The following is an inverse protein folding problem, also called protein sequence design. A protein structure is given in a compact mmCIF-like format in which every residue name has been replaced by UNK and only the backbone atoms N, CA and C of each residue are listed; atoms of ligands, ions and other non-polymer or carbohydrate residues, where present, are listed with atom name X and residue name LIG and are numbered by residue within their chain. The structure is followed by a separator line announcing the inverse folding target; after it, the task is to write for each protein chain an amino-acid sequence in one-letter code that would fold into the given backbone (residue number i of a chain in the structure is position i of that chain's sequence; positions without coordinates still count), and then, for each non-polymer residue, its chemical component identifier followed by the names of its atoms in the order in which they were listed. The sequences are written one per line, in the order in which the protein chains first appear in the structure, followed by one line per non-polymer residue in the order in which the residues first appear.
data_IF_955455944196
#
_entry.id   IF_955455944196
#
_cell.length_a   1.000
_cell.length_b   1.000
_cell.length_c   1.000
_cell.angle_alpha   90.00
_cell.angle_beta   90.00
_cell.angle_gamma   90.00
#
_symmetry.space_group_name_H-M   'P 1'
#
loop_
_entity.id
_entity.type
_entity.pdbx_description
1 polymer ?
#
# COMPACT_ATOMS: atom_id res chain seq x y z
N UNK A 1 -4.06 -17.75 36.40
CA UNK A 1 -3.41 -17.61 35.71
C UNK A 1 -3.31 -16.45 35.91
N UNK A 2 -1.75 -15.43 35.69
CA UNK A 2 -2.19 -13.84 36.04
C UNK A 2 -1.12 -13.59 34.33
N UNK A 3 -1.85 -12.50 33.87
CA UNK A 3 -0.77 -12.40 32.51
C UNK A 3 -0.55 -11.36 32.64
N UNK A 4 0.97 -11.38 32.53
CA UNK A 4 1.93 -10.13 32.83
C UNK A 4 1.82 -9.27 31.04
N UNK A 5 1.59 -8.12 31.36
CA UNK A 5 2.21 -6.94 30.60
C UNK A 5 3.29 -6.09 30.88
N UNK A 6 4.20 -6.69 29.79
CA UNK A 6 5.56 -5.71 30.04
C UNK A 6 6.23 -5.19 28.47
N UNK A 7 7.20 -4.49 28.54
CA UNK A 7 8.16 -3.46 27.13
C UNK A 7 8.74 -4.53 26.33
N UNK A 8 8.96 -5.04 25.25
CA UNK A 8 9.50 -5.62 24.58
C UNK A 8 10.56 -6.36 25.52
N UNK A 9 11.22 -7.46 25.07
CA UNK A 9 13.03 -7.89 25.50
C UNK A 9 13.24 -8.64 24.49
N UNK A 10 14.44 -8.59 24.38
CA UNK A 10 15.26 -9.65 23.62
C UNK A 10 15.16 -10.89 23.40
N UNK A 11 14.86 -11.63 22.31
CA UNK A 11 14.31 -13.06 21.98
C UNK A 11 12.59 -13.18 22.13
N UNK A 12 11.88 -11.85 22.75
CA UNK A 12 10.68 -12.06 22.53
C UNK A 12 9.83 -12.48 21.31
N UNK A 13 10.70 -12.14 19.97
CA UNK A 13 10.50 -12.54 18.63
C UNK A 13 10.63 -14.00 18.26
N UNK A 14 11.58 -14.77 18.67
CA UNK A 14 11.67 -15.69 18.57
C UNK A 14 10.61 -16.79 19.51
N UNK A 15 9.92 -16.15 20.50
CA UNK A 15 9.71 -17.00 21.38
C UNK A 15 7.85 -16.78 21.00
N UNK A 16 7.37 -15.75 20.30
CA UNK A 16 6.31 -15.43 19.60
C UNK A 16 6.59 -16.12 18.44
N UNK A 17 6.87 -16.50 17.58
CA UNK A 17 7.38 -17.75 16.42
C UNK A 17 6.75 -18.94 17.04
N UNK A 18 6.95 -19.69 18.49
CA UNK A 18 6.68 -20.72 18.30
C UNK A 18 4.99 -20.96 18.75
N UNK A 19 4.65 -19.84 19.39
CA UNK A 19 3.10 -19.68 19.20
C UNK A 19 2.09 -18.76 18.47
N UNK A 20 2.57 -18.61 17.43
CA UNK A 20 1.76 -17.63 16.22
C UNK A 20 2.11 -18.69 15.02
N UNK A 21 1.00 -18.36 14.18
CA UNK A 21 1.34 -19.58 13.04
C UNK A 21 2.18 -19.06 12.00
N UNK A 22 2.93 -20.32 11.67
CA UNK A 22 3.94 -20.07 10.31
C UNK A 22 3.69 -19.41 9.21
N UNK A 23 2.35 -19.40 8.61
CA UNK A 23 2.00 -18.67 7.58
C UNK A 23 1.09 -17.37 8.04
N UNK A 24 1.86 -16.51 8.16
CA UNK A 24 1.17 -14.82 8.58
C UNK A 24 0.54 -14.63 7.54
N UNK A 25 -0.72 -13.47 7.83
CA UNK A 25 -1.34 -13.04 6.50
C UNK A 25 -0.12 -11.69 6.29
N UNK A 26 -0.74 -11.19 5.00
CA UNK A 26 0.63 -9.85 4.32
C UNK A 26 0.50 -8.96 5.14
N UNK A 27 -0.57 -8.51 5.86
CA UNK A 27 -0.82 -7.51 7.01
C UNK A 27 -0.05 -8.34 8.42
N UNK A 28 -0.09 -8.78 8.59
CA UNK A 28 0.50 -9.79 10.11
C UNK A 28 2.48 -9.91 10.05
N UNK A 29 2.32 -10.52 8.80
CA UNK A 29 3.86 -10.29 8.25
C UNK A 29 4.47 -8.89 8.51
N UNK A 30 3.94 -7.48 7.67
CA UNK A 30 4.23 -6.40 7.93
C UNK A 30 4.44 -5.76 9.21
N UNK A 31 3.47 -6.17 10.35
CA UNK A 31 3.57 -5.24 11.47
C UNK A 31 4.23 -6.15 12.26
N UNK A 32 4.20 -8.08 12.15
CA UNK A 32 5.46 -8.29 12.73
C UNK A 32 6.73 -8.08 12.87
N UNK A 33 7.32 -7.57 11.55
CA UNK A 33 8.55 -6.85 11.23
C UNK A 33 8.50 -5.50 11.76
N UNK A 34 7.72 -4.50 12.87
CA UNK A 34 7.64 -3.71 13.52
C UNK A 34 7.82 -3.82 14.84
N UNK A 35 7.51 -5.10 15.19
CA UNK A 35 7.80 -5.47 16.97
C UNK A 35 9.56 -5.28 17.04
N UNK A 36 9.37 -4.52 18.33
CA UNK A 36 10.86 -4.45 18.44
C UNK A 36 11.15 -3.91 19.85
N UNK A 37 12.77 -3.65 20.57
CA UNK A 37 12.31 -2.31 21.09
C UNK A 37 11.87 -0.96 20.88
N UNK A 38 11.43 -0.46 22.00
CA UNK A 38 11.13 1.36 22.12
C UNK A 38 12.23 2.04 21.12
N UNK A 39 11.27 2.61 20.27
CA UNK A 39 12.60 3.94 19.53
C UNK A 39 11.92 5.48 20.05
N UNK A 40 12.73 6.17 20.47
CA UNK A 40 12.60 7.46 20.45
C UNK A 40 12.67 8.55 19.26
N UNK A 41 13.51 8.37 17.92
CA UNK A 41 13.87 8.57 17.14
C UNK A 41 12.76 8.34 16.23
N UNK A 42 11.84 7.40 15.74
CA UNK A 42 10.61 7.43 15.03
C UNK A 42 9.55 6.52 15.75
N UNK A 43 9.24 7.27 16.99
CA UNK A 43 8.40 6.82 17.94
C UNK A 43 7.97 5.42 17.49
N UNK A 44 8.37 4.39 18.05
CA UNK A 44 7.67 3.12 18.25
C UNK A 44 7.62 2.18 19.59
N UNK A 45 6.43 1.81 19.73
CA UNK A 45 6.29 1.14 21.41
C UNK A 45 6.35 0.09 21.49
N UNK A 46 6.40 -1.44 21.58
CA UNK A 46 6.03 -2.46 21.67
C UNK A 46 5.64 -3.11 23.30
N UNK A 47 4.58 -3.89 23.41
CA UNK A 47 4.48 -4.37 24.22
C UNK A 47 4.16 -6.15 24.07
N UNK A 48 4.81 -6.66 25.07
CA UNK A 48 4.63 -8.14 25.28
C UNK A 48 3.70 -8.62 26.16
N UNK A 49 2.54 -9.40 26.19
CA UNK A 49 1.70 -10.02 26.99
C UNK A 49 2.44 -11.59 27.24
N UNK A 50 2.75 -12.10 28.92
CA UNK A 50 3.26 -13.06 29.23
C UNK A 50 2.07 -13.75 29.94
N UNK A 51 2.54 -15.08 30.17
CA UNK A 51 1.82 -16.40 31.09
C UNK A 51 3.23 -16.66 31.36
N UNK A 52 3.18 -17.01 33.24
CA UNK A 52 4.37 -17.85 33.46
C UNK A 52 5.62 -17.07 32.82
N UNK A 53 5.56 -15.96 32.00
CA UNK A 53 7.48 -15.58 31.59
C UNK A 53 7.15 -15.93 30.57
N UNK A 54 6.43 -16.54 29.72
CA UNK A 54 6.23 -17.18 28.14
C UNK A 54 5.56 -15.91 27.57
N UNK A 55 5.79 -15.46 25.96
CA UNK A 55 5.52 -14.63 25.42
C UNK A 55 3.95 -15.41 25.14
N UNK A 56 2.98 -15.39 24.73
CA UNK A 56 1.74 -15.44 24.45
C UNK A 56 1.09 -14.34 23.45
N UNK A 57 1.39 -13.05 23.51
CA UNK A 57 0.66 -11.79 22.85
C UNK A 57 1.83 -10.56 22.90
N UNK A 58 1.36 -9.79 21.88
CA UNK A 58 2.72 -8.71 21.46
C UNK A 58 1.72 -7.56 20.60
N UNK A 59 2.00 -6.29 20.86
CA UNK A 59 1.34 -5.25 20.44
C UNK A 59 2.19 -4.60 19.94
N UNK A 60 2.32 -3.29 18.76
CA UNK A 60 3.19 -2.48 18.68
C UNK A 60 1.68 -1.03 18.32
N UNK A 61 2.55 -0.11 18.76
CA UNK A 61 1.93 1.74 18.42
C UNK A 61 3.36 2.11 17.35
N UNK A 62 3.20 2.55 16.79
CA UNK A 62 4.06 3.75 16.22
C UNK A 62 3.42 4.81 14.87
N UNK A 63 4.45 5.93 14.91
CA UNK A 63 4.30 7.10 13.69
C UNK A 63 4.47 6.23 12.92
N UNK A 64 4.05 7.15 11.58
CA UNK A 64 4.50 7.21 10.27
C UNK A 64 4.56 8.41 9.82
N UNK A 65 5.57 8.67 9.14
CA UNK A 65 6.01 10.01 8.30
C UNK A 65 5.69 10.53 7.39
N UNK A 66 4.74 9.47 6.97
CA UNK A 66 4.22 9.90 5.61
C UNK A 66 2.49 10.00 5.82
N UNK A 67 2.01 9.47 7.02
CA UNK A 67 0.41 9.97 7.27
C UNK A 67 0.49 10.06 8.66
N UNK A 68 0.29 11.36 9.38
CA UNK A 68 0.63 11.81 10.14
C UNK A 68 0.04 12.11 11.46
N UNK A 69 -1.71 11.57 11.05
CA UNK A 69 -2.79 11.71 11.85
C UNK A 69 -3.34 11.02 12.28
N UNK A 70 -3.00 9.48 12.57
CA UNK A 70 -3.03 8.57 12.87
C UNK A 70 -1.61 7.72 13.17
N UNK A 71 -1.57 6.76 14.32
CA UNK A 71 -0.60 5.52 14.45
C UNK A 71 -0.87 4.53 14.16
N UNK A 72 0.02 4.00 13.63
CA UNK A 72 -0.54 2.62 13.20
C UNK A 72 -0.74 1.50 14.37
N UNK A 73 -1.24 0.78 15.10
CA UNK A 73 -1.54 -0.66 15.40
C UNK A 73 -2.36 -1.45 15.68
N UNK A 74 -1.13 -2.72 16.23
CA UNK A 74 -1.08 -3.55 15.47
C UNK A 74 -1.23 -5.08 17.21
N UNK A 75 -2.10 -5.93 17.45
CA UNK A 75 -2.28 -6.56 18.22
C UNK A 75 -2.25 -8.21 17.95
N UNK A 76 -1.43 -9.13 18.41
CA UNK A 76 -1.62 -10.40 17.86
C UNK A 76 -1.55 -11.26 19.11
N UNK A 77 -2.24 -12.07 19.13
CA UNK A 77 -2.43 -13.19 20.04
C UNK A 77 -2.33 -14.46 20.11
N UNK A 78 -2.03 -15.68 20.58
CA UNK A 78 -1.44 -17.22 20.11
C UNK A 78 -3.43 -17.51 19.88
N UNK A 79 -3.11 -17.94 19.08
CA UNK A 79 -4.83 -18.75 18.59
C UNK A 79 -5.08 -19.42 19.81
N UNK A 80 -4.20 -20.36 20.70
CA UNK A 80 -4.87 -20.68 21.60
C UNK A 80 -5.36 -19.91 22.91
N UNK A 81 -4.89 -18.56 22.66
CA UNK A 81 -5.01 -18.11 23.76
C UNK A 81 -5.94 -16.37 23.75
N UNK A 82 -6.57 -16.53 22.24
CA UNK A 82 -7.54 -15.91 21.79
C UNK A 82 -8.52 -15.86 22.73
N UNK A 83 -9.49 -14.56 22.72
CA UNK A 83 -11.15 -14.89 23.89
C UNK A 83 -10.96 -14.44 25.14
N UNK A 84 -9.51 -14.67 25.47
CA UNK A 84 -9.48 -13.94 27.23
C UNK A 84 -9.00 -12.61 27.46
N UNK A 85 -9.26 -12.22 26.54
CA UNK A 85 -9.04 -10.46 26.86
C UNK A 85 -7.68 -10.78 26.66
N UNK A 86 -6.79 -10.91 26.21
CA UNK A 86 -5.78 -9.99 26.21
C UNK A 86 -5.08 -9.28 24.98
N UNK A 87 -5.83 -9.17 24.24
CA UNK A 87 -5.70 -8.61 23.15
C UNK A 87 -6.21 -7.10 23.17
N UNK A 88 -7.70 -7.27 23.81
CA UNK A 88 -7.82 -5.83 24.39
C UNK A 88 -7.35 -5.18 25.31
N UNK A 89 -6.63 -5.78 26.65
CA UNK A 89 -5.86 -5.01 27.40
C UNK A 89 -4.34 -5.16 26.62
N UNK A 90 -3.72 -5.14 25.87
CA UNK A 90 -2.88 -4.88 24.90
C UNK A 90 -3.00 -3.56 24.09
N UNK A 91 -3.98 -3.31 23.41
CA UNK A 91 -4.65 -2.34 22.68
C UNK A 91 -5.11 -0.85 23.65
N UNK A 92 -5.80 -1.59 24.73
CA UNK A 92 -5.73 -0.60 26.38
C UNK A 92 -3.89 0.11 26.85
N UNK A 93 -3.62 -0.66 26.60
CA UNK A 93 -2.16 -0.21 27.05
C UNK A 93 -1.22 0.31 26.24
N UNK A 94 -1.63 -0.24 24.85
CA UNK A 94 -0.95 0.82 23.63
C UNK A 94 -1.62 1.83 23.61
N UNK A 95 -3.20 2.24 23.73
CA UNK A 95 -3.37 3.66 23.73
C UNK A 95 -2.64 4.43 24.68
N UNK A 96 -2.34 4.08 26.07
CA UNK A 96 -1.92 4.93 26.72
C UNK A 96 -0.54 5.45 26.54
N UNK A 97 0.56 4.10 25.76
CA UNK A 97 1.97 4.84 25.37
C UNK A 97 1.60 5.88 24.58
N UNK A 98 0.67 5.54 23.27
CA UNK A 98 0.42 6.45 22.03
C UNK A 98 0.02 7.67 22.45
N UNK A 99 -0.66 8.28 23.88
CA UNK A 99 -0.45 9.65 24.33
C UNK A 99 0.80 9.74 24.69
N UNK A 100 2.30 9.54 24.80
CA UNK A 100 3.85 9.92 24.81
C UNK A 100 4.19 10.08 23.30
N UNK A 101 3.06 10.15 22.20
CA UNK A 101 4.07 10.09 20.98
C UNK A 101 4.52 11.62 20.72
N UNK A 102 5.60 12.19 20.25
CA UNK A 102 5.83 13.35 19.83
C UNK A 102 4.89 14.41 19.22
N UNK A 103 3.76 13.49 18.83
CA UNK A 103 2.95 14.00 17.32
C UNK A 103 1.93 14.49 18.34
N UNK A 104 1.55 13.75 19.89
CA UNK A 104 0.42 14.18 20.54
C UNK A 104 -0.81 13.76 19.46
N UNK A 105 -0.67 12.58 18.70
CA UNK A 105 -1.52 11.88 18.11
C UNK A 105 -2.13 10.95 18.42
N UNK A 106 -3.13 10.50 19.08
CA UNK A 106 -4.49 9.62 19.51
C UNK A 106 -4.74 8.69 18.85
N UNK A 107 -4.68 9.00 17.75
CA UNK A 107 -6.18 8.25 16.78
C UNK A 107 -5.09 7.37 15.99
N UNK A 108 -5.80 6.00 16.12
CA UNK A 108 -5.43 4.57 15.43
C UNK A 108 -5.36 4.79 14.45
N UNK A 109 -5.04 4.08 13.39
CA UNK A 109 -4.81 3.00 12.46
C UNK A 109 -4.40 1.59 12.41
N UNK A 110 -5.10 0.57 11.60
CA UNK A 110 -4.72 -1.32 11.59
C UNK A 110 -5.17 -1.32 10.29
N UNK A 111 -4.51 -2.42 9.70
CA UNK A 111 -4.76 -2.75 8.53
C UNK A 111 -4.90 -4.39 8.80
N UNK A 112 -5.87 -5.02 8.26
CA UNK A 112 -6.58 -6.35 8.61
C UNK A 112 -6.62 -6.89 7.48
N UNK A 113 -6.78 -8.67 7.26
CA UNK A 113 -7.46 -9.30 6.02
C UNK A 113 -9.21 -9.17 6.30
N UNK A 114 -9.84 -8.51 5.16
CA UNK A 114 -11.55 -9.10 5.69
C UNK A 114 -11.83 -11.00 5.94
N UNK A 115 -12.77 -10.54 6.83
CA UNK A 115 -13.30 -11.52 7.31
C UNK A 115 -12.81 -12.14 8.58
N UNK A 116 -11.82 -11.69 8.95
CA UNK A 116 -10.52 -12.11 9.96
C UNK A 116 -11.07 -11.77 10.85
N UNK A 117 -10.72 -12.95 12.43
CA UNK A 117 -10.60 -12.16 13.87
C UNK A 117 -10.21 -10.90 14.08
N UNK A 118 -9.21 -10.31 13.47
CA UNK A 118 -8.51 -9.47 13.76
C UNK A 118 -10.01 -8.40 13.10
N UNK A 119 -10.12 -8.15 12.01
CA UNK A 119 -11.42 -7.12 11.59
C UNK A 119 -12.07 -7.09 12.67
N UNK A 120 -13.10 -8.37 13.11
CA UNK A 120 -13.84 -8.28 14.50
C UNK A 120 -13.26 -7.70 15.85
N UNK A 121 -12.29 -7.90 16.10
CA UNK A 121 -11.62 -7.61 17.23
C UNK A 121 -11.11 -6.03 16.88
N UNK A 122 -10.60 -5.16 15.77
CA UNK A 122 -10.80 -3.80 15.56
C UNK A 122 -11.76 -3.18 15.64
N UNK A 123 -13.02 -3.71 14.61
CA UNK A 123 -14.41 -3.38 14.78
C UNK A 123 -14.93 -3.41 16.39
N UNK A 124 -15.09 -4.34 16.93
CA UNK A 124 -15.41 -4.55 18.78
C UNK A 124 -14.64 -3.42 19.88
N UNK A 125 -13.43 -2.89 19.21
CA UNK A 125 -12.59 -2.06 20.02
C UNK A 125 -12.77 -0.38 19.04
N UNK A 126 -13.47 -0.31 18.04
CA UNK A 126 -14.87 0.78 17.89
C UNK A 126 -13.81 1.18 16.68
N UNK A 127 -12.79 0.58 15.71
CA UNK A 127 -12.10 1.25 15.13
C UNK A 127 -13.11 0.73 13.70
N UNK A 128 -13.40 1.81 12.49
CA UNK A 128 -14.19 1.74 11.79
C UNK A 128 -13.63 1.76 10.44
N UNK A 129 -13.96 0.80 8.99
CA UNK A 129 -13.77 0.46 7.85
C UNK A 129 -13.46 1.92 7.29
N UNK A 130 -12.16 2.33 6.57
CA UNK A 130 -11.96 3.62 5.97
C UNK A 130 -11.48 2.87 4.76
N UNK A 131 -10.52 2.09 4.06
CA UNK A 131 -10.12 2.00 2.95
C UNK A 131 -9.90 0.21 3.00
N UNK A 132 -10.13 -0.28 1.57
CA UNK A 132 -9.70 -1.91 1.25
C UNK A 132 -9.36 -1.19 -0.01
N UNK A 133 -7.81 -2.16 0.34
CA UNK A 133 -7.00 -2.06 -0.90
C UNK A 133 -6.81 -3.53 -1.32
N UNK A 134 -6.13 -3.72 -2.54
CA UNK A 134 -6.55 -4.54 -3.02
C UNK A 134 -5.13 -5.06 -3.69
N UNK A 135 -4.12 -5.90 -3.90
CA UNK A 135 -3.23 -6.40 -5.13
C UNK A 135 -4.34 -7.49 -5.83
N UNK A 136 -4.17 -7.02 -7.24
CA UNK A 136 -4.61 -7.87 -8.32
C UNK A 136 -3.61 -7.91 -9.54
N UNK A 137 -3.95 -9.42 -9.68
CA UNK A 137 -2.99 -10.10 -10.55
C UNK A 137 -3.68 -9.87 -11.66
N UNK A 138 -3.42 -9.26 -12.97
CA UNK A 138 -3.91 -9.06 -14.33
C UNK A 138 -2.64 -9.96 -15.41
N UNK A 139 -3.83 -10.86 -16.39
CA UNK A 139 -3.17 -11.78 -17.07
C UNK A 139 -2.45 -11.06 -18.30
N UNK A 140 -1.11 -11.76 -18.68
CA UNK A 140 -0.81 -11.55 -20.04
C UNK A 140 -1.92 -11.68 -21.15
N UNK A 141 -1.84 -10.58 -22.24
CA UNK A 141 -3.26 -10.31 -23.13
C UNK A 141 -4.29 -10.28 -22.76
N UNK A 142 -4.61 -9.28 -21.58
CA UNK A 142 -6.04 -9.42 -20.85
C UNK A 142 -6.59 -8.10 -21.60
N UNK A 143 -6.11 -7.35 -22.16
CA UNK A 143 -6.57 -5.79 -22.58
C UNK A 143 -5.97 -5.85 -24.30
N UNK A 144 -6.62 -5.61 -25.05
CA UNK A 144 -6.51 -5.43 -27.16
C UNK A 144 -5.46 -4.07 -26.69
N UNK A 145 -4.37 -4.27 -28.07
CA UNK A 145 -3.26 -3.35 -27.79
C UNK A 145 -3.77 -1.92 -28.52
N UNK A 146 -3.88 -0.80 -27.90
CA UNK A 146 -4.18 0.55 -27.60
C UNK A 146 -3.59 0.96 -28.87
N UNK A 147 -4.67 1.90 -29.05
CA UNK A 147 -4.24 3.02 -30.60
C UNK A 147 -3.51 4.16 -29.93
N UNK A 148 -2.14 4.35 -30.36
CA UNK A 148 -1.18 5.22 -29.96
C UNK A 148 -0.82 6.10 -31.36
N UNK A 149 0.09 7.12 -30.73
CA UNK A 149 0.46 7.77 -31.96
C UNK A 149 -0.22 8.97 -32.88
N UNK A 150 0.06 8.72 -33.99
CA UNK A 150 -0.60 9.65 -35.23
C UNK A 150 -1.74 8.48 -36.14
N UNK A 151 -2.74 9.04 -35.76
CA UNK A 151 -3.58 8.17 -36.49
C UNK A 151 -3.45 8.68 -38.52
N UNK A 152 -4.79 7.58 -39.09
CA UNK A 152 -4.49 7.89 -40.27
C UNK A 152 -4.76 9.42 -41.15
N UNK A 153 -5.13 9.93 -40.21
CA UNK A 153 -6.18 11.45 -40.87
C UNK A 153 -4.99 12.19 -39.83
N UNK A 154 -3.89 12.10 -39.52
CA UNK A 154 -3.09 13.17 -38.82
C UNK A 154 -2.87 13.29 -38.00
N UNK A 155 -4.41 13.08 -36.69
CA UNK A 155 -4.74 13.30 -35.67
C UNK A 155 -3.55 12.62 -34.33
N UNK A 156 -3.34 12.96 -33.58
CA UNK A 156 -3.04 12.79 -32.66
C UNK A 156 -3.56 12.03 -31.85
N UNK A 157 -3.42 10.91 -30.67
CA UNK A 157 -4.15 9.89 -30.44
C UNK A 157 -3.55 10.04 -29.08
N UNK A 158 -2.49 9.55 -28.40
CA UNK A 158 -1.72 9.47 -27.13
C UNK A 158 -0.60 9.17 -27.77
N UNK A 159 0.56 9.64 -26.75
CA UNK A 159 2.31 8.79 -26.86
C UNK A 159 2.33 8.44 -25.73
N UNK A 160 3.04 7.29 -25.99
CA UNK A 160 4.07 6.68 -24.59
C UNK A 160 5.75 7.07 -25.06
N UNK A 161 6.25 7.50 -23.64
CA UNK A 161 7.80 7.59 -22.90
C UNK A 161 7.80 6.92 -22.13
N UNK A 162 9.37 6.22 -22.44
CA UNK A 162 10.30 5.60 -21.37
C UNK A 162 10.63 7.33 -20.52
N UNK A 163 10.45 7.15 -19.10
CA UNK A 163 10.87 8.11 -18.44
C UNK A 163 11.85 8.12 -17.13
N UNK A 164 13.00 8.17 -16.56
CA UNK A 164 14.04 8.35 -16.08
C UNK A 164 12.78 8.22 -14.60
N UNK A 165 12.82 7.51 -13.91
CA UNK A 165 12.64 7.56 -12.28
C UNK A 165 12.92 8.57 -11.61
N UNK A 166 14.15 8.95 -12.11
CA UNK A 166 14.54 10.29 -11.16
C UNK A 166 14.31 11.35 -11.95
N UNK A 167 12.94 11.54 -12.81
CA UNK A 167 12.29 12.41 -13.42
C UNK A 167 11.85 13.46 -12.41
N UNK A 168 11.74 14.85 -12.53
CA UNK A 168 11.50 15.66 -11.30
C UNK A 168 9.71 15.68 -11.98
N UNK A 169 9.24 15.70 -13.09
CA UNK A 169 7.73 15.64 -13.53
C UNK A 169 7.33 13.91 -13.39
N UNK A 170 7.48 13.07 -13.61
CA UNK A 170 7.24 11.96 -12.84
C UNK A 170 6.97 12.04 -11.54
N UNK A 171 8.09 12.15 -10.85
CA UNK A 171 8.04 12.59 -9.29
C UNK A 171 7.05 13.21 -8.58
N UNK A 172 6.82 14.49 -9.66
CA UNK A 172 5.49 15.25 -9.30
C UNK A 172 4.05 14.72 -9.83
N UNK A 173 3.45 14.29 -10.51
CA UNK A 173 2.84 13.18 -11.16
C UNK A 173 2.70 12.07 -10.05
N UNK A 174 3.36 11.36 -9.57
CA UNK A 174 3.34 10.47 -8.70
C UNK A 174 2.78 10.97 -7.43
N UNK A 175 3.16 12.41 -6.96
CA UNK A 175 2.74 12.61 -5.60
C UNK A 175 1.55 13.34 -5.70
N UNK A 176 1.32 13.88 -6.68
CA UNK A 176 -0.30 14.57 -6.93
C UNK A 176 -1.34 13.25 -6.81
N UNK A 177 -0.95 12.51 -7.95
CA UNK A 177 -1.64 11.08 -7.19
C UNK A 177 -1.94 10.65 -6.07
N UNK A 178 -0.65 10.34 -5.92
CA UNK A 178 -0.92 9.60 -4.12
C UNK A 178 -1.66 10.49 -3.34
N UNK A 179 -1.19 11.93 -3.52
CA UNK A 179 -2.33 13.01 -2.54
C UNK A 179 -3.44 12.90 -2.43
N UNK A 180 -4.14 12.84 -4.03
CA UNK A 180 -5.62 12.72 -4.16
C UNK A 180 -6.28 11.33 -3.84
N UNK A 181 -5.45 9.93 -3.88
CA UNK A 181 -5.88 9.29 -3.45
C UNK A 181 -6.11 8.91 -2.06
N UNK A 182 -5.17 9.51 -1.40
CA UNK A 182 -4.93 9.42 0.73
C UNK A 182 -5.91 10.75 0.69
N UNK A 183 -6.52 11.13 0.93
CA UNK A 183 -7.67 11.87 0.97
C UNK A 183 -8.25 11.32 2.22
N UNK A 184 -8.74 9.91 2.44
CA UNK A 184 -8.92 9.58 3.75
C UNK A 184 -7.92 9.51 4.85
N UNK A 185 -6.72 9.64 4.58
CA UNK A 185 -5.37 9.55 5.97
C UNK A 185 -4.55 10.76 5.19
N UNK A 186 -4.68 11.98 5.11
CA UNK A 186 -3.77 13.20 4.78
C UNK A 186 -2.71 13.04 4.54
N UNK A 187 -1.74 13.23 3.82
CA UNK A 187 -0.26 12.78 3.96
C UNK A 187 0.19 14.32 4.51
N UNK A 188 1.99 13.98 4.91
CA UNK A 188 2.77 14.94 5.13
C UNK A 188 3.04 15.96 4.25
N UNK A 189 3.31 17.32 4.39
CA UNK A 189 3.79 17.67 3.39
C UNK A 189 5.43 17.76 2.97
N UNK A 190 5.82 16.80 2.21
CA UNK A 190 7.16 16.74 2.18
C UNK A 190 7.76 17.12 0.23
N UNK A 191 8.81 17.48 0.86
CA UNK A 191 9.73 17.54 -0.64
C UNK A 191 9.44 16.90 -1.59
N UNK A 192 9.42 17.27 -3.10
CA UNK A 192 10.03 16.34 -4.12
C UNK A 192 10.72 15.41 -4.40
N UNK A 193 12.11 16.13 -3.10
CA UNK A 193 13.22 15.27 -3.29
C UNK A 193 13.29 14.29 -1.84
N UNK A 194 12.35 13.90 -1.17
CA UNK A 194 11.80 12.85 -0.09
C UNK A 194 10.85 12.00 -1.12
N UNK A 195 10.08 12.33 -1.80
CA UNK A 195 9.05 11.73 -2.40
C UNK A 195 10.25 10.91 -3.84
N UNK A 196 10.66 11.65 -4.21
CA UNK A 196 11.91 11.14 -4.93
C UNK A 196 12.11 9.51 -4.51
N UNK A 197 13.13 10.08 -3.66
CA UNK A 197 13.71 8.89 -2.71
C UNK A 197 12.94 7.70 -1.86
N UNK A 198 11.79 7.92 -1.60
CA UNK A 198 11.00 6.92 -1.04
C UNK A 198 10.13 6.32 -1.96
N UNK A 199 9.72 6.68 -3.34
CA UNK A 199 8.82 5.76 -4.18
C UNK A 199 9.35 5.55 -5.55
N UNK A 200 10.46 6.51 -5.55
CA UNK A 200 11.38 5.83 -7.52
C UNK A 200 12.75 6.25 -7.68
N UNK A 201 13.04 6.31 -6.28
CA UNK A 201 14.57 5.57 -6.05
C UNK A 201 15.11 4.25 -6.42
N UNK A 202 16.67 3.56 -6.73
CA UNK A 202 16.63 2.17 -6.99
C UNK A 202 16.21 1.51 -5.46
N UNK A 203 16.90 2.67 -4.22
CA UNK A 203 16.98 1.76 -3.01
C UNK A 203 15.13 1.56 -2.63
N UNK A 204 14.40 2.11 -3.70
CA UNK A 204 13.10 2.11 -3.15
C UNK A 204 12.01 0.80 -3.92
N UNK A 205 13.42 -0.11 -5.16
CA UNK A 205 13.30 -0.61 -5.70
C UNK A 205 12.39 -0.34 -7.61
N UNK A 206 12.48 1.27 -7.58
CA UNK A 206 11.95 1.16 -8.98
C UNK A 206 13.18 1.17 -9.69
N UNK A 207 12.68 0.57 -11.11
CA UNK A 207 13.91 0.61 -11.61
C UNK A 207 13.27 0.92 -13.18
N UNK A 208 12.01 1.47 -13.49
CA UNK A 208 11.45 1.66 -15.05
C UNK A 208 10.44 2.42 -14.74
N UNK A 209 10.05 3.19 -15.26
CA UNK A 209 8.81 4.19 -15.38
C UNK A 209 8.04 4.34 -16.94
N UNK A 210 6.68 4.23 -17.31
CA UNK A 210 6.09 4.69 -18.51
C UNK A 210 5.27 6.03 -18.55
N UNK A 211 5.30 6.87 -19.37
CA UNK A 211 4.13 7.68 -19.40
C UNK A 211 3.52 7.97 -20.24
N UNK A 212 2.07 8.14 -20.15
CA UNK A 212 1.34 7.98 -20.92
C UNK A 212 0.86 10.11 -21.08
N UNK A 213 1.18 10.31 -22.08
CA UNK A 213 0.85 12.14 -22.61
C UNK A 213 -0.39 12.01 -23.39
N UNK A 214 -0.77 13.54 -23.46
CA UNK A 214 -2.40 13.62 -23.64
C UNK A 214 -1.91 13.93 -25.39
N UNK A 215 -1.88 13.44 -26.54
CA UNK A 215 -1.42 14.24 -27.93
C UNK A 215 -0.42 14.35 -28.34
N UNK A 216 0.47 15.20 -29.04
CA UNK A 216 1.52 15.36 -29.29
C UNK A 216 2.42 16.42 -28.73
N UNK A 217 3.55 15.85 -28.76
CA UNK A 217 4.73 16.72 -28.36
C UNK A 217 4.35 18.52 -29.48
N UNK A 218 3.96 19.34 -27.98
CA UNK A 218 3.65 20.91 -28.94
C UNK A 218 4.75 21.68 -29.04
N UNK A 219 5.22 23.06 -29.24
CA UNK A 219 6.12 23.74 -29.79
C UNK A 219 6.75 23.73 -28.30
N UNK A 220 6.44 24.11 -27.42
CA UNK A 220 6.40 24.55 -26.08
C UNK A 220 6.96 23.52 -25.23
N UNK A 221 6.99 22.15 -25.33
CA UNK A 221 7.79 21.14 -24.43
C UNK A 221 6.70 19.71 -25.06
N UNK A 222 7.20 18.80 -24.06
CA UNK A 222 6.12 17.60 -23.97
C UNK A 222 4.43 17.14 -23.64
N UNK A 223 3.93 17.15 -24.22
CA UNK A 223 2.50 16.97 -23.82
C UNK A 223 2.32 16.65 -22.43
N UNK A 224 1.52 17.09 -21.71
CA UNK A 224 1.47 16.78 -20.22
C UNK A 224 0.90 15.38 -19.73
N UNK A 225 2.01 14.88 -18.96
CA UNK A 225 1.40 13.39 -18.27
C UNK A 225 0.04 13.02 -18.13
N UNK A 226 -0.06 12.11 -18.57
CA UNK A 226 -2.22 11.83 -18.16
C UNK A 226 -2.28 10.20 -17.18
N UNK A 227 -1.20 9.76 -17.41
CA UNK A 227 -0.88 8.53 -16.67
C UNK A 227 0.37 7.75 -16.65
N UNK A 228 0.78 7.06 -15.39
CA UNK A 228 2.03 6.76 -15.46
C UNK A 228 2.14 4.81 -14.72
N UNK A 229 3.27 4.72 -14.82
CA UNK A 229 3.75 3.16 -14.43
C UNK A 229 4.90 3.27 -14.19
N UNK A 230 5.00 2.42 -12.90
CA UNK A 230 6.56 2.21 -11.99
C UNK A 230 6.63 1.04 -12.16
N UNK A 231 7.20 0.43 -12.42
CA UNK A 231 7.83 -0.76 -12.48
C UNK A 231 8.82 -1.07 -10.98
N UNK A 232 8.56 -1.66 -10.17
CA UNK A 232 9.51 -2.48 -8.95
C UNK A 232 9.95 -3.75 -9.01
N UNK A 233 11.45 -3.61 -8.35
CA UNK A 233 11.98 -5.00 -8.66
C UNK A 233 11.85 -5.64 -7.26
N UNK A 234 11.05 -6.92 -7.15
CA UNK A 234 10.50 -7.59 -5.83
C UNK A 234 11.75 -8.41 -6.17
N UNK A 235 13.24 -8.11 -6.44
CA UNK A 235 14.02 -8.93 -6.80
C UNK A 235 15.62 -8.87 -6.11
N UNK A 236 16.45 -9.32 -4.98
CA UNK A 236 17.84 -9.63 -5.50
C UNK A 236 18.30 -10.69 -6.74
N UNK A 237 19.01 -10.02 -7.69
CA UNK A 237 19.55 -11.15 -8.94
C UNK A 237 20.60 -11.84 -8.04
N UNK A 238 20.78 -12.17 -6.70
CA UNK A 238 21.80 -12.84 -6.75
C UNK A 238 20.96 -14.10 -5.55
N UNK A 239 19.61 -13.84 -5.14
CA UNK A 239 19.40 -15.36 -4.92
C UNK A 239 18.56 -16.25 -5.85
N UNK A 240 18.66 -17.64 -5.63
CA UNK A 240 18.35 -18.63 -6.85
C UNK A 240 16.73 -18.69 -6.72
N UNK A 241 16.06 -18.34 -5.56
CA UNK A 241 14.70 -18.43 -5.43
C UNK A 241 14.07 -17.73 -6.43
N UNK A 242 14.83 -16.22 -5.99
CA UNK A 242 14.27 -15.23 -6.69
C UNK A 242 13.80 -15.07 -8.54
N UNK A 243 14.86 -16.12 -8.96
CA UNK A 243 15.41 -16.65 -10.11
C UNK A 243 14.13 -17.36 -10.60
N UNK A 244 13.47 -17.77 -10.20
CA UNK A 244 12.14 -19.25 -9.88
C UNK A 244 10.84 -17.89 -10.36
N UNK A 245 11.04 -17.09 -9.51
CA UNK A 245 9.50 -16.00 -9.42
C UNK A 245 9.64 -15.24 -10.28
N UNK A 246 10.59 -15.34 -11.25
CA UNK A 246 10.89 -14.02 -11.35
C UNK A 246 10.15 -13.35 -12.98
N UNK A 247 8.95 -14.25 -13.48
CA UNK A 247 8.58 -14.50 -14.70
C UNK A 247 6.97 -14.78 -13.68
N UNK A 248 6.51 -14.89 -12.67
CA UNK A 248 5.03 -14.68 -12.30
C UNK A 248 4.28 -13.55 -12.14
N UNK A 249 4.86 -11.91 -12.38
CA UNK A 249 4.12 -11.01 -12.75
C UNK A 249 5.25 -9.56 -12.09
N UNK A 250 4.91 -8.88 -12.83
CA UNK A 250 5.71 -7.81 -12.62
C UNK A 250 4.95 -7.08 -11.67
N UNK A 251 5.33 -6.01 -10.68
CA UNK A 251 4.85 -5.26 -9.44
C UNK A 251 4.70 -3.89 -10.22
N UNK A 252 3.77 -3.73 -9.99
CA UNK A 252 3.41 -2.17 -11.01
C UNK A 252 2.73 -1.03 -10.01
N UNK A 253 3.40 0.17 -9.59
CA UNK A 253 2.29 1.26 -9.63
C UNK A 253 2.15 1.82 -10.63
N UNK A 254 0.45 1.70 -11.11
CA UNK A 254 -0.54 2.11 -11.79
C UNK A 254 -1.22 3.76 -11.65
N UNK A 255 -0.69 4.86 -11.70
CA UNK A 255 -1.52 6.00 -11.62
C UNK A 255 -1.86 7.06 -12.76
N UNK A 256 -2.68 7.62 -12.67
CA UNK A 256 -3.36 8.96 -13.17
C UNK A 256 -2.80 10.35 -12.78
N UNK A 257 -3.01 10.97 -13.27
CA UNK A 257 -2.94 12.33 -13.25
C UNK A 257 -4.38 13.02 -12.60
N UNK A 258 -4.73 13.73 -11.65
CA UNK A 258 -5.85 13.86 -11.05
C UNK A 258 -6.19 15.32 -12.29
N UNK A 259 -7.25 15.32 -13.18
CA UNK A 259 -7.46 16.36 -13.74
C UNK A 259 -7.67 17.57 -13.37
N UNK A 260 -7.66 18.90 -14.00
CA UNK A 260 -8.11 20.10 -13.32
C UNK A 260 -9.40 20.22 -13.51
N UNK A 261 -10.05 19.50 -14.09
CA UNK A 261 -11.98 19.85 -14.07
C UNK A 261 -12.32 18.39 -13.25
N UNK A 262 -13.61 18.89 -12.18
CA UNK A 262 -14.40 18.07 -11.19
C UNK A 262 -15.63 17.66 -12.22
N UNK A 263 -15.65 16.48 -12.82
CA UNK A 263 -16.78 15.77 -13.04
C UNK A 263 -16.61 14.45 -13.74
N UNK A 264 -17.72 13.71 -14.21
CA UNK A 264 -17.73 12.43 -14.76
C UNK A 264 -17.13 12.22 -16.39
N UNK A 265 -16.65 13.52 -17.17
CA UNK A 265 -15.55 13.53 -17.75
C UNK A 265 -14.30 13.22 -17.47
N UNK A 266 -13.62 13.80 -16.05
CA UNK A 266 -12.21 13.48 -15.87
C UNK A 266 -12.04 12.13 -15.51
N UNK A 267 -12.63 11.95 -14.36
CA UNK A 267 -12.60 10.23 -14.23
C UNK A 267 -12.73 9.44 -15.35
N UNK A 268 -13.44 9.29 -16.41
CA UNK A 268 -13.79 8.54 -17.72
C UNK A 268 -11.96 8.64 -18.24
N UNK A 269 -11.74 10.20 -18.73
CA UNK A 269 -10.50 10.32 -19.64
C UNK A 269 -9.04 9.57 -18.97
N UNK A 270 -9.21 9.68 -17.13
CA UNK A 270 -8.27 9.03 -16.01
C UNK A 270 -8.62 7.25 -16.76
N UNK A 271 -9.87 6.63 -16.43
CA UNK A 271 -9.63 5.35 -16.64
C UNK A 271 -9.34 5.43 -18.17
N UNK A 272 -9.71 5.56 -18.67
CA UNK A 272 -9.24 5.37 -20.61
C UNK A 272 -7.54 5.55 -20.98
N UNK A 273 -7.21 5.74 -19.89
CA UNK A 273 -5.63 6.54 -19.93
C UNK A 273 -4.89 5.32 -19.11
N UNK A 274 -5.33 4.89 -17.71
CA UNK A 274 -4.78 3.80 -17.32
C UNK A 274 -4.91 2.33 -18.16
N UNK A 275 -6.37 2.69 -18.84
CA UNK A 275 -6.45 1.13 -18.84
C UNK A 275 -5.37 1.13 -20.33
N UNK A 276 -5.36 2.47 -21.16
CA UNK A 276 -4.25 2.66 -22.24
C UNK A 276 -2.64 1.57 -22.27
N UNK A 277 -2.60 2.09 -20.61
CA UNK A 277 -1.24 2.18 -19.91
C UNK A 277 -1.23 0.85 -19.88
N UNK A 278 -1.92 0.36 -18.74
CA UNK A 278 -2.05 -1.22 -18.23
C UNK A 278 -2.24 -2.29 -19.72
N UNK A 279 -2.94 -1.90 -20.59
CA UNK A 279 -2.85 -2.77 -21.60
C UNK A 279 -1.03 -2.95 -22.45
N UNK A 280 -0.60 -2.17 -22.65
CA UNK A 280 0.59 -1.88 -23.20
C UNK A 280 1.48 -3.15 -22.07
N UNK A 281 1.26 -2.66 -20.70
CA UNK A 281 1.91 -3.30 -19.75
C UNK A 281 2.15 -4.91 -19.43
N UNK A 282 0.59 -5.14 -20.17
CA UNK A 282 0.08 -6.63 -19.79
C UNK A 282 0.34 -7.26 -21.20
N UNK A 283 0.52 -6.87 -21.76
CA UNK A 283 0.92 -7.40 -23.70
C UNK A 283 1.46 -8.43 -23.76
N UNK A 284 2.64 -8.29 -22.65
CA UNK A 284 3.62 -9.79 -23.14
C UNK A 284 3.42 -10.70 -22.00
N UNK A 285 3.34 -9.73 -20.66
CA UNK A 285 3.76 -10.49 -19.06
C UNK A 285 2.19 -10.23 -17.96
N UNK A 286 2.22 -10.98 -17.21
CA UNK A 286 1.10 -10.15 -16.34
C UNK A 286 1.94 -9.43 -15.47
N UNK A 287 0.65 -8.53 -14.69
CA UNK A 287 1.51 -7.59 -13.87
C UNK A 287 0.72 -7.44 -12.54
N UNK A 288 1.19 -6.76 -11.64
CA UNK A 288 0.39 -7.34 -10.05
C UNK A 288 0.50 -5.81 -9.61
N UNK A 289 -1.20 -5.15 -9.36
CA UNK A 289 -1.42 -3.65 -9.42
C UNK A 289 -1.93 -3.71 -7.82
N UNK A 290 -1.39 -2.71 -7.35
CA UNK A 290 -2.22 -2.51 -5.78
C UNK A 290 -3.66 -1.10 -6.06
N UNK A 291 -4.46 -1.55 -5.99
CA UNK A 291 -5.70 -1.18 -6.04
C UNK A 291 -6.57 -0.28 -4.98
N UNK A 292 -6.62 0.52 -4.36
CA UNK A 292 -7.36 0.79 -3.33
C UNK A 292 -8.62 1.49 -3.39
N UNK A 293 -9.93 1.46 -3.06
CA UNK A 293 -11.04 1.85 -2.99
C UNK A 293 -11.41 3.24 -3.71
N UNK A 294 -10.50 4.12 -3.29
CA UNK A 294 -10.19 5.38 -3.39
C UNK A 294 -9.50 6.26 -4.78
N UNK A 295 -9.02 4.65 -5.50
CA UNK A 295 -8.40 5.02 -6.82
C UNK A 295 -9.90 4.95 -8.03
N UNK A 296 -10.69 5.41 -7.94
CA UNK A 296 -11.82 5.48 -8.69
C UNK A 296 -11.56 4.64 -10.31
N UNK A 297 -11.11 5.94 -11.01
CA UNK A 297 -10.83 5.06 -12.47
C UNK A 297 -9.95 4.15 -12.44
N UNK A 298 -8.96 3.47 -11.41
CA UNK A 298 -8.44 2.31 -11.84
C UNK A 298 -9.22 1.58 -11.00
N UNK A 299 -10.00 1.42 -10.11
CA UNK A 299 -11.68 0.54 -9.69
C UNK A 299 -12.10 -0.19 -10.93
N UNK A 300 -12.93 0.71 -11.67
CA UNK A 300 -13.62 1.08 -12.66
C UNK A 300 -12.91 -0.11 -13.98
N UNK A 301 -12.05 0.04 -14.62
CA UNK A 301 -10.81 -0.62 -15.17
C UNK A 301 -10.72 -2.09 -14.67
N UNK A 302 -10.61 -2.36 -13.94
CA UNK A 302 -10.10 -3.64 -12.56
C UNK A 302 -11.09 -4.00 -12.45
N UNK A 303 -12.21 -3.74 -12.13
CA UNK A 303 -13.24 -4.43 -11.68
C UNK A 303 -14.17 -4.91 -12.57
N UNK A 304 -14.12 -4.64 -13.98
CA UNK A 304 -14.31 -4.71 -15.23
C UNK A 304 -13.26 -6.09 -16.24
N UNK A 305 -11.98 -6.61 -15.67
CA UNK A 305 -11.06 -7.26 -15.65
C UNK A 305 -11.06 -8.54 -15.39
N UNK A 306 -11.94 -8.10 -13.62
CA UNK A 306 -12.15 -8.94 -12.68
C UNK A 306 -13.30 -9.70 -13.27
N UNK A 307 -14.43 -9.40 -13.23
CA UNK A 307 -15.59 -9.86 -14.30
C UNK A 307 -15.59 -10.54 -15.77
N UNK A 308 -14.51 -10.53 -16.29
CA UNK A 308 -14.13 -10.35 -17.43
C UNK A 308 -12.92 -11.81 -17.23
N UNK A 309 -13.16 -12.51 -15.96
CA UNK A 309 -12.48 -13.35 -15.79
C UNK A 309 -10.62 -13.70 -16.13
N UNK A 310 -10.38 -12.40 -16.55
CA UNK A 310 -9.10 -12.21 -17.05
C UNK A 310 -8.06 -10.88 -15.97
N UNK A 311 -8.42 -11.28 -14.54
CA UNK A 311 -7.83 -10.68 -13.63
C UNK A 311 -8.14 -11.84 -12.27
N UNK A 312 -7.43 -11.67 -11.32
CA UNK A 312 -8.14 -12.07 -10.05
C UNK A 312 -7.26 -11.18 -9.11
N UNK A 313 -8.28 -11.17 -7.52
CA UNK A 313 -7.28 -10.60 -6.45
C UNK A 313 -6.24 -11.57 -6.02
N UNK A 314 -5.10 -11.59 -6.05
CA UNK A 314 -4.10 -11.97 -4.81
C UNK A 314 -4.22 -11.87 -3.71
N UNK A 315 -4.11 -11.26 -2.45
CA UNK A 315 -4.47 -10.58 -1.56
C UNK A 315 -5.57 -8.86 -1.26
N UNK A 316 -6.35 -9.35 -0.46
CA UNK A 316 -6.90 -8.18 0.26
C UNK A 316 -6.81 -7.64 1.92
N UNK A 317 -7.20 -6.47 1.97
CA UNK A 317 -6.88 -5.85 3.14
C UNK A 317 -7.66 -4.51 3.54
N UNK A 318 -8.40 -4.40 4.46
CA UNK A 318 -8.87 -3.40 5.25
C UNK A 318 -8.01 -2.13 6.08
N UNK A 319 -7.95 -1.58 6.10
CA UNK A 319 -7.44 -0.21 7.06
C UNK A 319 -8.66 -0.19 7.37
N UNK A 320 -8.36 0.11 9.15
CA UNK A 320 -9.94 0.57 9.90
C UNK A 320 -9.10 1.87 10.61
N UNK A 321 -9.66 2.50 10.98
CA UNK A 321 -9.43 3.48 11.92
C UNK A 321 -9.83 4.70 13.02
N UNK A 322 -9.31 4.65 14.09
CA UNK A 322 -10.00 5.60 14.83
C UNK A 322 -9.66 6.59 15.26
N UNK A 323 -11.17 7.27 15.04
CA UNK A 323 -10.35 8.91 15.19
C UNK A 323 -10.97 9.22 16.69
N UNK A 324 -11.41 8.82 17.80
CA UNK A 324 -12.07 9.43 19.08
C UNK A 324 -10.30 10.53 19.59
N UNK A 325 -11.12 11.66 19.33
CA UNK A 325 -10.49 12.99 20.29
C UNK A 325 -10.41 12.66 21.59
#
# INVERSE_FOLDING_TARGET
MSIEYRPWREDDDLRLLEVWPDAPSAPAQAFRARLGADDDAAFSRTLAATDAGVPVAAGVVYESPWHPRRLWAYVEVAPDRQHEGIGRELLARLRKVAADAPSSVTALRSRVTPGSAGESFAKAEGLTPAMRSRVVRVAAGALPEPALGQTADGSWVRSVEDLATGSVELTRAVWEFYRSVHDWDPVAEIGIGAVNRQLLSDTAGAFGALVLRAGAPGSDGPAPITAFAVSYRPFDPQDPEDRATRFEAADVLLGYVPGASSGDGSAREAGAAVETLLALLVRDYPVELEVDDSMTPLVAVVDNLLEAGVAHVVTETVTLVDDRV
#
